data_IF_225129358459
#
_entry.id   IF_225129358459
#
_cell.length_a   1.000
_cell.length_b   1.000
_cell.length_c   1.000
_cell.angle_alpha   90.00
_cell.angle_beta   90.00
_cell.angle_gamma   90.00
#
_symmetry.space_group_name_H-M   'P 1'
#
loop_
_entity.id
_entity.type
_entity.pdbx_description
1 polymer ?
#
# COMPACT_ATOMS: atom_id res chain seq x y z
N UNK A 1 -10.03 -1.97 13.55
CA UNK A 1 -8.97 -2.23 12.60
C UNK A 1 -8.09 -3.59 13.24
N UNK A 2 -7.38 -4.43 12.56
CA UNK A 2 -6.57 -5.63 12.65
C UNK A 2 -5.33 -5.10 13.44
N UNK A 3 -5.09 -5.89 14.60
CA UNK A 3 -3.92 -5.85 15.46
C UNK A 3 -2.33 -6.33 14.75
N UNK A 4 -3.06 -7.22 13.67
CA UNK A 4 -1.62 -7.86 12.99
C UNK A 4 -2.03 -8.83 11.59
N UNK A 5 -1.21 -9.01 10.98
CA UNK A 5 -1.49 -9.14 9.55
C UNK A 5 -2.28 -10.72 9.61
N UNK A 6 -1.84 -11.49 10.50
CA UNK A 6 -2.33 -12.94 10.92
C UNK A 6 -3.93 -13.33 11.43
N UNK A 7 -4.61 -11.59 12.21
CA UNK A 7 -5.62 -11.30 12.06
C UNK A 7 -6.64 -10.84 10.51
N UNK A 8 -5.29 -9.87 9.78
CA UNK A 8 -5.91 -9.51 8.42
C UNK A 8 -6.22 -10.94 7.51
N UNK A 9 -5.27 -11.66 7.41
CA UNK A 9 -5.49 -12.65 6.43
C UNK A 9 -6.39 -13.70 6.88
N UNK A 10 -6.65 -14.12 8.34
CA UNK A 10 -7.79 -14.91 8.74
C UNK A 10 -9.27 -14.23 8.53
N UNK A 11 -9.44 -13.06 8.54
CA UNK A 11 -10.50 -12.37 8.10
C UNK A 11 -10.93 -12.13 6.26
N UNK A 12 -9.91 -12.78 5.24
CA UNK A 12 -9.94 -12.13 4.15
C UNK A 12 -10.77 -13.31 3.47
N UNK A 13 -11.46 -12.96 2.32
CA UNK A 13 -12.44 -14.12 1.64
C UNK A 13 -12.49 -12.90 0.21
N UNK A 14 -12.91 -14.21 -0.46
CA UNK A 14 -13.32 -13.30 -1.96
C UNK A 14 -13.07 -13.78 -3.13
N UNK A 15 -13.40 -13.68 -3.88
CA UNK A 15 -13.19 -14.02 -5.67
C UNK A 15 -12.06 -13.45 -6.09
N UNK A 16 -10.79 -13.31 -6.60
CA UNK A 16 -10.07 -12.64 -7.09
C UNK A 16 -9.19 -13.12 -8.18
N UNK A 17 -8.81 -12.61 -9.23
CA UNK A 17 -7.71 -13.30 -9.93
C UNK A 17 -6.44 -12.02 -10.05
N UNK A 18 -5.66 -12.77 -9.54
CA UNK A 18 -4.12 -12.13 -9.48
C UNK A 18 -3.56 -12.44 -11.22
N UNK A 19 -3.12 -10.95 -11.35
CA UNK A 19 -2.05 -11.07 -12.75
C UNK A 19 -0.69 -10.78 -12.30
N UNK A 20 0.30 -11.95 -12.88
CA UNK A 20 1.60 -11.69 -12.24
C UNK A 20 2.58 -10.95 -13.42
N UNK A 21 2.82 -10.13 -12.94
CA UNK A 21 4.10 -9.21 -13.55
C UNK A 21 5.23 -9.55 -13.44
N UNK A 22 5.99 -10.21 -14.77
CA UNK A 22 7.38 -11.24 -14.14
C UNK A 22 7.47 -11.86 -13.01
N UNK A 23 6.98 -13.18 -13.21
CA UNK A 23 6.14 -14.14 -12.34
C UNK A 23 7.26 -15.09 -12.38
N UNK A 24 8.80 -14.63 -12.64
CA UNK A 24 9.82 -16.16 -12.85
C UNK A 24 10.51 -15.50 -11.51
N UNK A 25 10.40 -15.57 -10.08
CA UNK A 25 11.39 -15.21 -8.84
C UNK A 25 10.18 -16.21 -7.90
N UNK A 26 11.52 -16.86 -7.33
CA UNK A 26 10.29 -18.10 -6.46
C UNK A 26 9.93 -17.61 -5.49
N UNK A 27 10.04 -16.30 -4.48
CA UNK A 27 9.52 -15.51 -3.74
C UNK A 27 8.03 -14.83 -4.00
N UNK A 28 7.68 -14.38 -5.50
CA UNK A 28 6.52 -14.37 -6.07
C UNK A 28 5.90 -15.58 -6.04
N UNK A 29 6.04 -16.60 -6.63
CA UNK A 29 5.63 -17.77 -7.21
C UNK A 29 4.82 -18.23 -6.00
N UNK A 30 5.81 -18.63 -4.70
CA UNK A 30 5.21 -19.07 -3.60
C UNK A 30 4.20 -18.29 -2.51
N UNK A 31 4.36 -16.78 -2.97
CA UNK A 31 3.49 -16.25 -2.26
C UNK A 31 2.14 -16.06 -2.88
N UNK A 32 2.22 -16.02 -3.98
CA UNK A 32 0.96 -16.04 -5.01
C UNK A 32 0.18 -17.72 -5.03
N UNK A 33 1.48 -19.06 -5.03
CA UNK A 33 0.09 -20.03 -4.69
C UNK A 33 -0.28 -20.21 -3.35
N UNK A 34 0.71 -19.98 -2.07
CA UNK A 34 -0.06 -20.09 -0.56
C UNK A 34 -1.31 -18.87 -0.86
N UNK A 35 -1.37 -17.59 -1.79
CA UNK A 35 -3.22 -16.76 -1.44
C UNK A 35 -4.01 -17.54 -2.26
N UNK A 36 -3.47 -18.28 -3.43
CA UNK A 36 -4.33 -18.82 -4.23
C UNK A 36 -4.98 -20.43 -3.30
N UNK A 37 -3.79 -20.68 -2.84
CA UNK A 37 -4.63 -22.10 -1.36
C UNK A 37 -5.54 -21.58 -0.33
N UNK A 38 -4.87 -20.23 0.26
CA UNK A 38 -5.99 -19.67 1.09
C UNK A 38 -6.83 -19.18 0.92
N UNK A 39 -6.94 -18.13 0.05
CA UNK A 39 -8.12 -17.35 -0.10
C UNK A 39 -9.08 -17.49 -1.45
N UNK A 40 -8.39 -19.10 -1.84
CA UNK A 40 -9.26 -19.27 -3.28
C UNK A 40 -9.15 -18.51 -4.36
N UNK A 41 -8.31 -18.12 -4.86
CA UNK A 41 -7.52 -17.39 -5.65
C UNK A 41 -7.38 -17.55 -7.47
N UNK A 42 -8.02 -17.23 -8.51
CA UNK A 42 -7.08 -17.38 -9.69
C UNK A 42 -5.88 -16.72 -9.62
N UNK A 43 -4.92 -17.34 -10.72
CA UNK A 43 -4.18 -16.62 -11.39
C UNK A 43 -3.58 -16.76 -12.48
N UNK A 44 -3.19 -15.41 -13.08
CA UNK A 44 -2.37 -15.38 -14.39
C UNK A 44 -1.01 -15.24 -14.30
N UNK A 45 0.24 -15.97 -14.99
CA UNK A 45 1.23 -15.41 -14.55
C UNK A 45 1.63 -15.03 -16.12
N UNK A 46 2.52 -13.54 -16.20
CA UNK A 46 3.17 -13.33 -17.46
C UNK A 46 4.52 -12.92 -17.21
N UNK A 47 5.50 -13.77 -18.38
CA UNK A 47 6.79 -13.83 -18.22
C UNK A 47 7.41 -14.31 -19.02
N UNK A 48 8.88 -14.53 -19.11
CA UNK A 48 9.62 -15.68 -18.96
C UNK A 48 8.88 -16.78 -19.00
N UNK A 49 8.02 -17.85 -19.95
CA UNK A 49 7.34 -19.09 -19.65
C UNK A 49 8.63 -20.04 -19.54
N UNK A 50 9.50 -20.39 -20.20
CA UNK A 50 10.14 -21.44 -19.62
C UNK A 50 10.60 -21.41 -18.05
N UNK A 51 11.22 -19.98 -17.93
CA UNK A 51 11.51 -19.83 -16.12
C UNK A 51 10.49 -19.89 -15.24
N UNK A 52 8.98 -19.17 -15.47
CA UNK A 52 7.95 -19.97 -14.66
C UNK A 52 7.83 -21.34 -14.81
N UNK A 53 7.97 -22.16 -15.78
CA UNK A 53 7.50 -23.32 -15.52
C UNK A 53 8.84 -24.19 -15.20
N UNK A 54 9.98 -23.78 -15.45
CA UNK A 54 11.11 -24.22 -14.62
C UNK A 54 10.77 -24.16 -12.57
N UNK A 55 10.87 -23.09 -12.10
CA UNK A 55 10.11 -22.55 -11.00
C UNK A 55 9.37 -23.48 -10.23
N UNK A 56 7.78 -23.40 -11.28
CA UNK A 56 7.15 -23.94 -10.77
C UNK A 56 6.91 -25.64 -10.53
N UNK A 57 8.10 -26.52 -11.26
CA UNK A 57 8.05 -27.17 -11.17
C UNK A 57 9.55 -27.80 -9.83
N UNK A 58 10.25 -26.94 -9.43
CA UNK A 58 10.85 -26.99 -8.38
C UNK A 58 9.98 -26.57 -7.06
N UNK A 59 9.23 -26.01 -7.23
CA UNK A 59 8.01 -25.63 -6.05
C UNK A 59 6.77 -26.79 -6.29
N UNK A 60 6.52 -27.74 -7.05
CA UNK A 60 6.10 -29.11 -7.08
C UNK A 60 4.41 -28.06 -7.06
N UNK A 61 4.28 -27.10 -8.33
CA UNK A 61 3.31 -26.59 -8.64
C UNK A 61 2.81 -26.65 -10.40
N UNK A 62 1.60 -26.32 -10.90
CA UNK A 62 1.72 -26.23 -11.84
C UNK A 62 1.44 -24.74 -11.95
N UNK A 63 1.68 -24.30 -13.54
CA UNK A 63 1.91 -23.21 -13.22
C UNK A 63 0.71 -22.20 -13.93
N UNK A 64 -0.83 -23.00 -14.27
CA UNK A 64 -1.87 -22.60 -14.64
C UNK A 64 -1.61 -21.78 -15.72
N UNK A 65 -2.22 -20.72 -16.31
CA UNK A 65 -2.21 -20.44 -17.19
C UNK A 65 -1.21 -19.00 -17.35
N UNK A 66 -0.75 -19.33 -18.23
CA UNK A 66 0.79 -18.56 -18.53
C UNK A 66 0.86 -17.52 -19.67
N UNK A 67 1.45 -16.14 -19.41
CA UNK A 67 1.11 -15.65 -21.37
C UNK A 67 2.77 -14.95 -21.15
N UNK A 68 3.35 -15.65 -22.62
CA UNK A 68 4.70 -15.18 -22.53
C UNK A 68 5.33 -13.85 -23.00
N UNK A 69 5.86 -13.66 -22.42
CA UNK A 69 6.31 -12.54 -23.19
C UNK A 69 8.22 -12.35 -22.77
N UNK A 70 8.59 -11.41 -23.24
CA UNK A 70 10.33 -11.48 -23.90
C UNK A 70 11.58 -10.53 -23.56
N UNK A 71 10.71 -9.51 -22.82
CA UNK A 71 11.34 -8.72 -22.42
C UNK A 71 10.09 -8.13 -20.94
N UNK A 72 10.97 -6.99 -19.75
CA UNK A 72 9.92 -6.56 -19.01
C UNK A 72 9.06 -5.47 -19.64
N UNK A 73 9.26 -4.51 -20.25
CA UNK A 73 8.28 -4.02 -21.35
C UNK A 73 6.56 -4.38 -21.68
N UNK A 74 7.42 -5.66 -22.37
CA UNK A 74 6.35 -6.81 -23.10
C UNK A 74 5.36 -7.14 -21.67
N UNK A 75 6.24 -7.70 -20.56
CA UNK A 75 5.48 -8.33 -19.60
C UNK A 75 4.75 -7.22 -19.13
N UNK A 76 5.06 -5.93 -18.70
CA UNK A 76 4.38 -5.18 -18.00
C UNK A 76 2.90 -4.26 -18.85
N UNK A 77 2.89 -4.40 -20.28
CA UNK A 77 2.15 -4.23 -21.74
C UNK A 77 1.08 -4.74 -20.93
N UNK A 78 1.62 -6.08 -21.14
CA UNK A 78 0.50 -7.79 -21.24
C UNK A 78 -0.30 -7.66 -20.13
N UNK A 79 0.69 -7.19 -18.66
CA UNK A 79 0.07 -8.19 -17.24
C UNK A 79 -1.32 -6.62 -17.08
N UNK A 80 -1.03 -5.36 -17.84
CA UNK A 80 -1.79 -4.28 -17.72
C UNK A 80 -3.07 -4.76 -18.30
N UNK A 81 -2.66 -4.81 -19.75
CA UNK A 81 -3.94 -5.25 -20.85
C UNK A 81 -5.07 -6.49 -20.43
N UNK A 82 -4.32 -8.03 -19.65
CA UNK A 82 -4.65 -8.62 -18.85
C UNK A 82 -5.88 -8.48 -17.74
N UNK A 83 -5.49 -7.10 -16.74
CA UNK A 83 -6.22 -7.00 -15.83
C UNK A 83 -7.23 -5.94 -16.01
N UNK A 84 -6.99 -5.33 -17.34
CA UNK A 84 -8.44 -4.57 -17.58
C UNK A 84 -9.61 -5.41 -17.43
N UNK A 85 -9.49 -6.96 -18.22
CA UNK A 85 -10.44 -7.52 -18.45
C UNK A 85 -10.96 -8.53 -17.45
N UNK A 86 -10.41 -8.07 -16.26
CA UNK A 86 -10.56 -9.10 -15.16
C UNK A 86 -11.27 -8.63 -14.14
N UNK A 87 -12.46 -8.47 -13.67
CA UNK A 87 -13.34 -8.04 -12.82
C UNK A 87 -12.63 -8.78 -11.28
N UNK A 88 -12.57 -7.53 -10.64
CA UNK A 88 -11.86 -7.90 -9.45
C UNK A 88 -10.26 -8.55 -9.40
N UNK A 89 -9.63 -8.11 -10.49
CA UNK A 89 -8.81 -8.32 -10.61
C UNK A 89 -7.21 -7.57 -9.68
N UNK A 90 -6.43 -8.21 -9.23
CA UNK A 90 -5.23 -8.00 -8.25
C UNK A 90 -3.90 -7.78 -9.28
N UNK A 91 -3.06 -6.77 -9.88
CA UNK A 91 -1.75 -6.79 -10.18
C UNK A 91 -1.05 -6.75 -9.23
N UNK A 92 0.18 -7.77 -9.74
CA UNK A 92 1.19 -8.23 -8.12
C UNK A 92 2.22 -8.23 -9.37
N UNK A 93 3.38 -7.50 -8.84
CA UNK A 93 4.71 -7.25 -9.36
C UNK A 93 5.67 -8.25 -8.76
N UNK A 94 6.06 -8.73 -9.57
CA UNK A 94 7.15 -10.16 -9.53
C UNK A 94 8.61 -9.56 -10.02
N UNK A 95 9.34 -10.50 -10.89
CA UNK A 95 10.77 -9.77 -10.52
C UNK A 95 10.81 -9.08 -12.38
N UNK A 96 10.26 -6.89 -11.65
CA UNK A 96 10.03 -6.64 -12.86
C UNK A 96 10.68 -5.37 -12.20
N UNK A 97 11.36 -4.32 -12.81
CA UNK A 97 11.81 -2.76 -12.34
C UNK A 97 10.09 -1.89 -12.02
N UNK A 98 9.90 -1.42 -10.92
CA UNK A 98 9.11 -0.98 -10.49
C UNK A 98 8.44 0.66 -11.21
N UNK A 99 10.00 1.14 -11.83
CA UNK A 99 9.28 2.24 -12.91
C UNK A 99 8.64 1.63 -14.49
N UNK A 100 9.16 0.18 -15.00
CA UNK A 100 8.79 -0.21 -16.08
C UNK A 100 7.26 -0.35 -15.81
N UNK A 101 6.84 -1.23 -14.89
CA UNK A 101 5.49 -1.96 -14.77
C UNK A 101 4.46 -0.43 -13.95
N UNK A 102 5.03 0.69 -13.15
CA UNK A 102 4.11 2.02 -13.58
C UNK A 102 3.85 2.68 -14.42
N UNK A 103 5.22 2.79 -15.58
CA UNK A 103 5.26 3.26 -17.31
C UNK A 103 3.98 2.79 -17.59
N UNK A 104 3.88 1.86 -17.33
CA UNK A 104 2.79 0.82 -18.33
C UNK A 104 1.19 1.07 -17.51
N UNK A 105 0.99 1.13 -16.27
CA UNK A 105 -0.01 1.65 -15.84
C UNK A 105 -0.65 2.76 -16.02
N UNK A 106 0.59 3.83 -15.74
CA UNK A 106 0.35 5.36 -15.79
C UNK A 106 -0.07 5.90 -17.44
N UNK A 107 0.04 4.83 -18.41
CA UNK A 107 -0.04 4.92 -19.64
C UNK A 107 -1.76 5.57 -19.97
N UNK A 108 -1.30 6.54 -21.38
CA UNK A 108 -2.70 7.80 -20.88
C UNK A 108 -3.54 6.71 -22.25
N UNK A 109 -3.29 6.14 -23.05
CA UNK A 109 -3.82 5.07 -23.66
C UNK A 109 -4.23 3.62 -23.78
N UNK A 110 -3.13 3.19 -22.83
CA UNK A 110 -3.46 1.99 -22.37
C UNK A 110 -3.12 1.37 -21.05
N UNK A 111 -2.89 2.31 -20.13
CA UNK A 111 -3.02 2.24 -18.89
C UNK A 111 -4.47 1.84 -17.87
N UNK A 112 -4.42 1.92 -16.87
CA UNK A 112 -5.27 1.60 -16.08
C UNK A 112 -5.53 2.42 -14.67
N UNK A 113 -4.60 3.50 -14.53
CA UNK A 113 -4.94 4.76 -13.76
C UNK A 113 -6.12 5.16 -14.19
N UNK A 114 -6.85 5.19 -12.66
CA UNK A 114 -8.47 5.67 -12.41
C UNK A 114 -8.61 6.85 -11.61
N UNK A 115 -7.41 7.73 -10.75
CA UNK A 115 -7.53 8.90 -9.81
C UNK A 115 -6.35 9.78 -10.72
N UNK A 116 -6.54 10.90 -10.26
CA UNK A 116 -5.65 12.33 -10.66
C UNK A 116 -4.03 11.55 -10.04
N UNK A 117 -4.08 11.17 -9.03
CA UNK A 117 -3.26 10.65 -8.18
C UNK A 117 -2.91 8.89 -7.90
N UNK A 118 -2.01 8.21 -8.05
CA UNK A 118 -1.81 7.12 -7.58
C UNK A 118 -1.00 7.47 -6.35
N UNK A 119 -1.01 6.24 -5.07
CA UNK A 119 -0.24 6.70 -4.34
C UNK A 119 0.39 5.28 -3.34
N UNK A 120 1.19 5.04 -2.58
CA UNK A 120 1.87 4.32 -2.05
C UNK A 120 1.26 4.17 -0.82
N UNK A 121 1.09 2.89 0.20
CA UNK A 121 0.10 2.74 1.36
C UNK A 121 1.25 1.33 1.62
N UNK A 122 1.72 1.95 2.42
CA UNK A 122 2.69 0.53 3.35
C UNK A 122 1.88 0.40 5.00
N UNK A 123 1.50 -0.81 5.05
CA UNK A 123 1.27 -1.25 6.43
C UNK A 123 2.38 -2.26 6.82
N UNK A 124 2.27 -1.72 8.32
CA UNK A 124 3.50 -2.21 9.25
C UNK A 124 2.67 -2.91 10.80
N UNK A 125 3.13 -4.05 10.32
CA UNK A 125 2.84 -4.39 11.85
C UNK A 125 3.69 -4.41 12.77
N UNK A 126 3.83 -3.51 13.69
CA UNK A 126 5.47 -2.83 14.63
C UNK A 126 5.18 -3.87 16.13
N UNK A 127 5.85 -4.62 16.63
CA UNK A 127 6.06 -4.96 18.07
C UNK A 127 5.55 -4.24 18.93
N UNK A 128 5.70 -2.71 19.12
CA UNK A 128 5.54 -2.27 20.18
C UNK A 128 3.95 -0.79 19.73
N UNK A 129 3.26 -1.59 18.52
CA UNK A 129 1.91 -0.96 18.36
C UNK A 129 1.10 -1.47 18.37
N UNK A 130 0.00 -1.03 18.84
CA UNK A 130 -1.36 -2.35 19.55
C UNK A 130 -1.84 -2.45 17.65
N UNK A 131 -2.13 -2.32 16.71
CA UNK A 131 -2.71 -2.50 15.42
C UNK A 131 -1.62 -2.45 14.12
N UNK A 132 -2.07 -2.51 12.73
CA UNK A 132 -1.40 -2.37 11.58
C UNK A 132 -1.39 -0.87 11.54
N UNK A 133 -0.13 -0.15 10.93
CA UNK A 133 -0.05 1.16 11.05
C UNK A 133 0.14 1.23 9.39
N UNK A 134 -0.64 2.47 9.09
CA UNK A 134 -0.57 2.78 7.25
C UNK A 134 0.33 4.05 7.38
N UNK A 135 1.28 3.64 6.26
CA UNK A 135 2.26 4.59 6.17
C UNK A 135 1.99 5.23 4.27
N UNK A 136 1.78 6.63 3.87
CA UNK A 136 1.27 7.05 3.04
C UNK A 136 2.14 8.42 3.06
N UNK A 137 2.58 8.98 1.84
CA UNK A 137 3.45 8.42 0.58
C UNK A 137 5.22 8.08 0.77
N UNK A 138 5.13 6.57 0.99
CA UNK A 138 6.83 6.44 1.37
C UNK A 138 6.67 5.47 -0.11
N UNK A 139 6.39 5.46 -0.86
CA UNK A 139 6.91 4.75 -2.54
C UNK A 139 6.98 5.38 -3.79
N UNK A 140 5.84 6.31 -3.77
CA UNK A 140 5.47 6.42 -5.23
C UNK A 140 5.80 8.29 -5.78
N UNK A 141 5.08 9.12 -4.40
CA UNK A 141 4.81 10.41 -4.68
C UNK A 141 6.14 11.24 -4.02
N UNK A 142 7.01 12.03 -5.24
CA UNK A 142 8.33 11.99 -4.22
C UNK A 142 8.53 13.55 -3.33
N UNK A 143 7.41 14.37 -3.98
CA UNK A 143 7.43 15.74 -3.55
C UNK A 143 5.40 15.83 -3.64
N UNK A 144 4.72 15.47 -3.00
CA UNK A 144 3.56 15.28 -3.35
C UNK A 144 3.34 17.06 -3.20
N UNK A 145 2.42 18.00 -4.18
CA UNK A 145 1.70 19.21 -3.81
C UNK A 145 0.48 18.75 -3.11
N UNK A 146 -0.18 19.87 -2.40
CA UNK A 146 -1.58 19.94 -1.60
C UNK A 146 -2.51 19.15 -2.56
N UNK A 147 -2.83 19.32 -3.62
CA UNK A 147 -4.13 18.73 -4.44
C UNK A 147 -3.66 17.12 -4.46
N UNK A 148 -2.26 16.31 -4.40
CA UNK A 148 -2.07 15.45 -4.19
C UNK A 148 -2.16 14.68 -3.16
N UNK A 149 -1.90 15.41 -2.01
CA UNK A 149 -1.95 14.82 -0.77
C UNK A 149 -3.54 15.09 -0.44
N UNK A 150 -3.99 15.33 -0.53
CA UNK A 150 -6.01 15.57 -0.86
C UNK A 150 -6.13 13.58 -1.08
N UNK A 151 -5.59 13.67 -2.87
CA UNK A 151 -5.90 12.43 -3.31
C UNK A 151 -5.20 11.37 -2.67
N UNK A 152 -3.82 11.37 -1.88
CA UNK A 152 -3.39 10.39 -1.19
C UNK A 152 -4.53 10.37 -0.03
N UNK A 153 -4.89 11.18 0.83
CA UNK A 153 -5.07 10.84 1.75
C UNK A 153 -6.91 9.70 1.55
N UNK A 154 -7.39 10.37 0.16
CA UNK A 154 -8.76 9.40 -0.44
C UNK A 154 -8.42 8.44 -0.58
N UNK A 155 -6.98 7.98 -1.20
CA UNK A 155 -6.81 6.66 -1.53
C UNK A 155 -6.79 5.82 -0.20
N UNK A 156 -5.77 6.14 0.33
CA UNK A 156 -6.09 5.54 1.95
C UNK A 156 -7.12 5.58 2.72
N UNK A 157 -8.05 6.44 2.75
CA UNK A 157 -9.67 6.13 3.07
C UNK A 157 -10.19 5.27 2.40
N UNK A 158 -10.06 5.01 1.19
CA UNK A 158 -10.78 3.92 0.18
C UNK A 158 -10.34 2.45 1.07
N UNK A 159 -9.04 2.15 0.91
CA UNK A 159 -8.58 1.26 1.10
C UNK A 159 -8.74 0.76 3.06
N UNK A 160 -8.91 2.03 3.12
CA UNK A 160 -9.35 1.74 4.54
C UNK A 160 -10.62 1.20 5.14
N UNK A 161 -11.48 2.04 4.50
CA UNK A 161 -13.06 1.30 4.22
C UNK A 161 -13.48 -0.35 3.92
N UNK A 162 -12.46 -0.54 2.90
CA UNK A 162 -12.23 -2.16 2.01
C UNK A 162 -12.02 -2.87 3.03
N UNK A 163 -10.77 -2.60 3.76
CA UNK A 163 -10.12 -3.62 4.90
C UNK A 163 -11.02 -3.59 6.26
N UNK A 164 -11.65 -2.75 6.73
CA UNK A 164 -11.77 -1.99 8.52
C UNK A 164 -13.66 -1.86 7.91
N UNK A 165 -14.53 -2.05 6.81
CA UNK A 165 -15.36 -1.46 7.07
C UNK A 165 -15.85 0.07 6.64
N UNK A 166 -17.28 0.08 6.36
CA UNK A 166 -17.63 0.99 6.07
C UNK A 166 -18.25 1.87 7.37
N UNK A 167 -18.05 1.18 8.65
CA UNK A 167 -18.60 2.20 9.67
C UNK A 167 -17.13 2.53 10.82
N UNK A 168 -15.88 1.77 10.03
CA UNK A 168 -14.63 1.97 10.68
C UNK A 168 -14.14 3.99 10.82
N UNK A 169 -14.03 4.79 11.29
CA UNK A 169 -13.58 6.04 11.72
C UNK A 169 -12.25 5.66 11.61
N UNK A 170 -11.34 6.25 10.78
CA UNK A 170 -10.06 5.75 10.77
C UNK A 170 -9.51 6.92 11.46
N UNK A 171 -8.34 7.41 11.59
CA UNK A 171 -7.37 8.62 12.41
C UNK A 171 -6.02 8.69 11.55
N UNK A 172 -6.07 9.91 10.93
CA UNK A 172 -5.66 10.01 10.17
C UNK A 172 -4.27 11.58 10.86
N UNK A 173 -3.07 10.91 10.45
CA UNK A 173 -2.05 12.23 11.36
C UNK A 173 -1.24 12.72 9.92
N UNK A 174 -1.38 13.87 9.66
CA UNK A 174 -0.32 14.70 8.82
C UNK A 174 0.68 15.31 9.47
N UNK A 175 1.96 14.45 9.24
CA UNK A 175 2.89 14.57 10.10
C UNK A 175 4.05 15.81 9.14
N UNK A 176 4.63 16.47 10.81
CA UNK A 176 4.97 17.93 10.21
C UNK A 176 6.28 17.48 11.09
N UNK A 177 7.25 18.63 11.32
CA UNK A 177 8.33 18.57 12.14
C UNK A 177 7.91 19.18 13.74
N UNK A 178 6.70 19.68 13.87
CA UNK A 178 6.16 20.08 14.67
C UNK A 178 4.36 20.43 14.97
N UNK A 179 4.01 20.27 15.78
CA UNK A 179 2.54 20.26 16.11
C UNK A 179 2.09 21.56 15.60
N UNK A 180 2.62 22.83 15.35
CA UNK A 180 2.50 24.20 15.60
C UNK A 180 2.70 24.64 14.04
N UNK A 181 1.75 25.63 13.36
CA UNK A 181 1.98 26.03 12.36
C UNK A 181 2.57 26.72 11.79
N UNK A 182 3.93 26.13 10.85
CA UNK A 182 5.17 27.13 10.37
C UNK A 182 5.05 27.46 9.01
N UNK A 183 4.79 28.49 9.09
CA UNK A 183 4.56 29.31 7.57
C UNK A 183 5.38 29.35 6.20
N UNK A 184 6.64 28.90 7.04
CA UNK A 184 7.78 28.51 6.35
C UNK A 184 7.88 26.90 5.75
N UNK A 185 7.71 26.18 6.46
CA UNK A 185 7.61 24.96 6.14
C UNK A 185 6.11 24.38 5.22
N UNK A 186 6.48 23.61 3.96
CA UNK A 186 5.46 23.27 3.28
C UNK A 186 4.06 22.24 4.05
N UNK A 187 5.15 21.20 4.25
CA UNK A 187 4.69 20.29 5.03
C UNK A 187 3.29 20.66 6.20
N UNK A 188 4.07 21.57 6.76
CA UNK A 188 3.11 22.12 8.11
C UNK A 188 2.09 22.98 7.68
N UNK A 189 2.08 23.72 6.27
CA UNK A 189 1.44 24.91 5.95
C UNK A 189 0.11 23.73 5.45
N UNK A 190 0.25 22.80 4.14
CA UNK A 190 -0.25 21.60 4.10
C UNK A 190 -0.75 20.68 5.35
N UNK A 191 -0.40 20.11 6.45
CA UNK A 191 -1.12 19.90 7.40
C UNK A 191 -2.08 20.23 8.06
N UNK A 192 -2.18 21.86 7.77
CA UNK A 192 -3.20 22.61 8.55
C UNK A 192 -4.38 22.81 7.64
N UNK A 193 -4.22 22.97 6.35
CA UNK A 193 -4.98 23.09 5.13
C UNK A 193 -5.90 21.69 5.04
N UNK A 194 -4.73 20.49 5.06
CA UNK A 194 -5.94 19.53 5.29
C UNK A 194 -6.59 19.25 6.69
N UNK A 195 -6.22 19.53 7.85
CA UNK A 195 -7.02 19.24 8.84
C UNK A 195 -8.29 20.10 8.28
N UNK A 196 -7.98 21.92 8.17
CA UNK A 196 -9.35 22.43 7.84
C UNK A 196 -10.14 21.64 6.47
N UNK A 197 -10.15 20.96 5.52
CA UNK A 197 -10.78 20.49 4.90
C UNK A 197 -11.45 18.94 5.56
N UNK A 198 -10.75 18.26 6.45
CA UNK A 198 -11.10 17.45 6.76
C UNK A 198 -12.70 17.79 7.89
N UNK A 199 -12.43 19.00 8.70
CA UNK A 199 -13.27 19.82 9.57
C UNK A 199 -14.18 20.16 8.55
N UNK A 200 -14.21 20.73 7.43
CA UNK A 200 -15.31 20.84 6.50
C UNK A 200 -15.97 19.57 6.36
N UNK A 201 -15.44 18.50 6.72
CA UNK A 201 -16.23 16.92 6.06
C UNK A 201 -15.42 16.69 4.48
N UNK A 202 -14.74 17.10 3.97
CA UNK A 202 -14.17 16.71 2.30
C UNK A 202 -14.18 15.63 2.40
N UNK A 203 -13.39 14.84 3.48
CA UNK A 203 -13.11 13.22 3.66
C UNK A 203 -14.06 12.81 4.35
N UNK A 204 -15.47 12.81 4.71
CA UNK A 204 -16.16 12.21 5.48
C UNK A 204 -15.92 11.94 6.80
N UNK A 205 -16.24 11.15 7.57
CA UNK A 205 -15.70 10.60 8.80
C UNK A 205 -14.58 10.03 9.72
N UNK A 206 -13.68 11.31 9.72
CA UNK A 206 -12.34 11.06 10.24
C UNK A 206 -12.15 11.49 11.88
N UNK A 207 -11.33 11.15 12.26
CA UNK A 207 -10.67 11.68 13.00
C UNK A 207 -9.17 12.80 12.16
N UNK A 208 -8.73 13.75 12.29
CA UNK A 208 -7.83 14.41 11.14
C UNK A 208 -6.79 15.02 12.51
N UNK A 209 -5.90 14.71 12.07
CA UNK A 209 -4.58 16.07 13.16
C UNK A 209 -3.83 16.31 12.12
N UNK A 210 -3.31 17.84 12.00
CA UNK A 210 -2.18 18.02 11.61
C UNK A 210 -1.99 19.15 11.58
N UNK A 211 -0.68 20.39 11.57
CA UNK A 211 0.74 19.47 11.38
C UNK A 211 0.75 18.75 13.17
N UNK A 212 1.47 18.13 12.68
CA UNK A 212 1.68 16.82 14.42
C UNK A 212 3.15 16.05 14.10
N UNK A 213 3.88 16.03 15.28
CA UNK A 213 4.88 15.55 15.60
C UNK A 213 4.97 14.28 15.59
N UNK A 214 5.61 13.48 14.97
CA UNK A 214 5.36 11.55 14.96
C UNK A 214 5.94 10.97 16.43
N UNK A 215 6.20 11.41 17.38
CA UNK A 215 5.94 10.96 18.77
C UNK A 215 4.65 11.64 19.41
N UNK A 216 4.13 12.32 18.76
CA UNK A 216 3.28 12.93 19.39
C UNK A 216 1.04 11.96 19.28
N UNK A 217 1.74 11.55 17.28
CA UNK A 217 0.83 10.69 16.57
C UNK A 217 1.12 9.27 17.10
N UNK A 218 2.28 8.79 17.57
CA UNK A 218 2.08 7.54 18.22
C UNK A 218 2.82 6.88 19.53
N UNK A 219 2.38 8.57 20.38
CA UNK A 219 2.87 7.80 21.82
C UNK A 219 1.99 8.56 22.91
N UNK A 220 0.81 8.05 23.39
CA UNK A 220 0.02 8.64 24.38
C UNK A 220 1.01 9.60 25.37
N UNK A 221 2.34 8.83 25.72
CA UNK A 221 2.61 9.26 26.80
C UNK A 221 3.36 10.68 26.35
N UNK A 222 3.76 10.37 25.39
CA UNK A 222 4.49 11.90 24.45
C UNK A 222 3.79 12.79 24.60
N UNK A 223 1.97 12.43 24.25
CA UNK A 223 1.23 14.15 23.98
C UNK A 223 1.10 14.22 25.23
N UNK A 224 0.99 13.32 26.52
CA UNK A 224 0.37 13.78 27.94
C UNK A 224 1.91 14.78 28.33
N UNK A 225 2.78 14.11 28.17
CA UNK A 225 4.11 15.04 28.80
C UNK A 225 4.61 16.64 27.95
N UNK A 226 3.42 16.68 27.17
CA UNK A 226 4.07 17.70 26.00
C UNK A 226 2.46 18.56 26.33
N UNK A 227 1.18 17.91 26.96
CA UNK A 227 0.07 18.71 27.13
C UNK A 227 -0.69 18.86 26.11
N UNK A 228 -0.33 17.95 24.98
CA UNK A 228 -1.14 17.69 23.98
C UNK A 228 -2.31 16.62 23.97
N UNK A 229 -3.34 16.73 23.41
CA UNK A 229 -4.56 16.35 23.52
C UNK A 229 -5.67 16.38 22.36
N UNK A 230 -5.53 14.72 21.59
CA UNK A 230 -6.29 14.90 20.47
C UNK A 230 -6.58 13.16 20.73
N UNK A 231 -7.79 12.35 20.21
CA UNK A 231 -8.39 11.59 20.11
C UNK A 231 -7.38 10.39 19.46
N UNK A 232 -6.73 10.55 18.61
CA UNK A 232 -5.23 9.86 17.93
C UNK A 232 -3.99 10.11 18.17
N UNK A 233 -3.81 10.29 19.43
CA UNK A 233 -2.19 10.17 20.44
C UNK A 233 -2.42 8.72 20.18
N UNK A 234 -1.26 8.43 20.32
CA UNK A 234 -0.50 6.73 20.73
C UNK A 234 -1.81 5.68 19.75
N UNK A 235 -2.94 6.21 19.28
CA UNK A 235 -3.62 5.00 18.68
C UNK A 235 -3.69 5.21 16.89
N UNK A 236 -3.25 6.37 16.13
CA UNK A 236 -3.21 6.57 14.72
C UNK A 236 -3.15 5.48 13.79
N UNK A 237 -4.19 5.76 13.07
CA UNK A 237 -4.50 4.90 11.78
C UNK A 237 -3.55 4.99 10.60
N UNK A 238 -3.53 5.96 10.22
CA UNK A 238 -2.46 6.57 9.21
C UNK A 238 -1.79 7.63 9.05
N UNK A 239 -0.69 7.60 8.62
CA UNK A 239 0.84 8.52 9.14
C UNK A 239 0.79 9.03 7.72
N UNK A 240 0.15 10.25 7.10
CA UNK A 240 0.54 11.10 6.17
C UNK A 240 1.95 11.78 6.28
N UNK A 241 2.48 11.46 5.02
CA UNK A 241 4.06 11.76 5.04
C UNK A 241 4.06 12.98 4.47
N UNK A 242 4.88 13.99 4.82
CA UNK A 242 5.19 15.03 4.54
C UNK A 242 6.13 14.89 2.14
N UNK A 243 6.62 13.56 2.66
CA UNK A 243 6.87 13.18 1.25
C UNK A 243 8.37 12.21 1.22
N UNK A 244 8.15 11.12 -0.32
CA UNK A 244 8.28 10.12 -0.08
C UNK A 244 9.64 9.43 0.33
N UNK A 245 10.88 10.49 0.64
CA UNK A 245 11.75 10.51 1.44
C UNK A 245 12.01 10.10 2.59
N UNK A 246 10.92 10.98 3.68
CA UNK A 246 10.24 10.66 4.64
C UNK A 246 9.54 9.45 5.21
N UNK A 247 8.99 8.82 4.06
CA UNK A 247 7.65 7.70 4.41
C UNK A 247 8.84 6.53 4.15
N UNK A 248 9.99 6.29 2.90
CA UNK A 248 10.86 5.31 2.66
C UNK A 248 11.75 4.89 4.09
N UNK A 249 12.31 6.16 4.58
CA UNK A 249 13.41 6.35 5.31
C UNK A 249 12.66 5.70 7.01
N UNK A 250 11.54 6.20 7.13
CA UNK A 250 10.56 5.54 8.48
C UNK A 250 10.23 3.96 8.38
N UNK A 251 9.50 3.69 6.84
CA UNK A 251 9.59 2.08 6.94
C UNK A 251 10.97 1.36 7.24
N UNK A 252 11.64 1.74 6.35
CA UNK A 252 12.88 0.83 6.24
C UNK A 252 13.58 0.85 7.88
N UNK A 253 13.35 2.00 8.60
CA UNK A 253 13.76 2.23 10.01
C UNK A 253 13.31 1.11 10.95
N UNK A 254 11.74 1.05 10.70
CA UNK A 254 10.74 0.45 11.26
C UNK A 254 10.92 -1.01 11.20
N UNK A 255 11.22 -1.76 9.91
CA UNK A 255 11.57 -3.01 9.83
C UNK A 255 12.86 -3.36 10.02
N UNK A 256 14.12 -2.44 9.94
CA UNK A 256 15.13 -2.99 10.21
C UNK A 256 15.33 -2.80 11.60
N UNK A 257 15.29 -1.80 12.26
CA UNK A 257 15.49 -1.47 14.36
C UNK A 257 14.28 -1.93 14.31
N UNK A 258 13.19 -1.97 13.95
CA UNK A 258 12.18 -2.06 15.02
C UNK A 258 11.20 -3.25 15.05
N UNK A 259 11.71 -4.45 14.02
CA UNK A 259 11.61 -6.07 13.89
C UNK A 259 10.10 -5.44 13.29
N UNK A 260 9.58 -4.39 12.31
CA UNK A 260 8.05 -4.47 11.80
C UNK A 260 8.25 -5.26 10.44
N UNK A 261 7.01 -6.25 10.34
CA UNK A 261 6.60 -6.56 9.24
C UNK A 261 5.92 -5.84 8.15
N UNK A 262 5.86 -5.74 6.79
CA UNK A 262 5.55 -4.86 5.98
C UNK A 262 4.79 -5.41 4.74
N UNK A 263 3.32 -4.77 4.49
CA UNK A 263 2.79 -5.16 3.24
C UNK A 263 2.37 -3.64 2.72
N UNK A 264 2.93 -3.59 1.21
CA UNK A 264 3.09 -2.42 -0.08
C UNK A 264 1.66 -2.57 -1.29
N UNK A 265 0.79 -1.51 -1.13
CA UNK A 265 0.03 -1.37 -2.34
C UNK A 265 -0.13 -0.24 -2.93
N UNK A 266 -0.17 -0.32 -3.95
CA UNK A 266 -0.57 1.25 -4.77
C UNK A 266 -2.04 1.23 -4.98
N UNK A 267 -2.63 2.16 -4.79
CA UNK A 267 -3.83 2.45 -5.31
C UNK A 267 -4.62 3.83 -6.03
N UNK A 268 -5.47 4.00 -6.93
CA UNK A 268 -5.72 4.76 -7.91
C UNK A 268 -5.43 4.39 -8.72
N UNK A 269 -5.48 3.17 -9.14
CA UNK A 269 -5.54 2.35 -10.22
C UNK A 269 -7.20 1.68 -10.67
N UNK A 270 -7.47 1.38 -11.72
CA UNK A 270 -8.56 0.58 -11.80
C UNK A 270 -8.61 -0.97 -11.21
N UNK A 271 -7.57 -1.69 -11.00
CA UNK A 271 -7.34 -2.63 -10.20
C UNK A 271 -6.09 -2.10 -8.63
N UNK A 272 -6.17 -2.54 -7.78
CA UNK A 272 -5.02 -2.61 -6.69
C UNK A 272 -3.82 -3.30 -7.10
N UNK A 273 -2.54 -2.39 -6.79
CA UNK A 273 -1.45 -3.25 -7.13
C UNK A 273 -0.36 -3.53 -5.69
N UNK A 274 0.09 -4.74 -6.29
CA UNK A 274 0.95 -5.56 -4.61
C UNK A 274 2.24 -4.86 -4.81
N UNK A 275 2.80 -3.78 -4.66
CA UNK A 275 3.94 -4.00 -4.98
C UNK A 275 4.74 -3.42 -3.39
N UNK A 276 6.25 -4.29 -3.67
CA UNK A 276 7.00 -4.57 -2.27
C UNK A 276 8.28 -4.24 -3.37
N UNK A 277 9.05 -4.49 -2.24
CA UNK A 277 10.70 -4.91 -2.85
C UNK A 277 10.70 -5.82 -3.42
N UNK A 278 12.04 -5.94 -3.81
CA UNK A 278 12.64 -7.00 -4.88
C UNK A 278 12.74 -8.17 -3.47
N UNK A 279 13.34 -7.42 -2.49
CA UNK A 279 13.88 -8.12 -1.52
C UNK A 279 12.75 -8.62 -0.49
N UNK A 280 11.74 -8.73 -0.82
CA UNK A 280 10.44 -8.81 0.20
C UNK A 280 10.24 -9.95 0.28
N UNK A 281 10.20 -10.82 1.30
CA UNK A 281 9.55 -12.12 1.61
C UNK A 281 8.27 -12.54 0.88
N UNK A 282 8.03 -13.72 0.99
CA UNK A 282 6.78 -14.44 0.35
C UNK A 282 5.25 -14.49 1.28
N UNK A 283 6.08 -14.12 2.55
CA UNK A 283 4.89 -13.40 3.51
C UNK A 283 4.81 -11.75 3.30
N UNK A 284 5.72 -11.16 2.86
CA UNK A 284 5.25 -9.79 3.07
C UNK A 284 4.21 -9.35 1.64
N UNK A 285 4.51 -10.45 0.68
CA UNK A 285 3.85 -10.16 -0.75
C UNK A 285 2.69 -11.08 -0.65
N UNK A 286 2.01 -11.98 0.70
CA UNK A 286 0.86 -12.91 0.73
C UNK A 286 0.59 -11.78 1.23
N UNK A 287 0.89 -10.67 2.80
CA UNK A 287 -0.07 -10.30 3.38
C UNK A 287 -0.12 -8.71 2.24
N UNK A 288 0.50 -8.28 1.01
CA UNK A 288 0.05 -7.22 0.16
C UNK A 288 -0.82 -7.81 -0.65
N UNK A 289 -1.42 -9.10 -0.86
CA UNK A 289 -2.09 -9.54 -1.78
C UNK A 289 -3.65 -9.94 -0.82
N UNK A 290 -3.31 -9.66 0.81
CA UNK A 290 -4.37 -9.58 1.63
C UNK A 290 -5.14 -8.57 1.71
N UNK A 291 -4.01 -7.59 1.47
CA UNK A 291 -4.94 -6.22 1.40
C UNK A 291 -5.60 -5.83 0.58
N UNK A 292 -5.60 -6.39 -1.03
CA UNK A 292 -6.57 -6.30 -1.88
C UNK A 292 -7.90 -6.80 -1.94
N UNK A 293 -7.89 -7.76 -1.11
CA UNK A 293 -8.68 -8.83 -1.41
C UNK A 293 -10.42 -7.98 -0.29
N UNK A 294 -11.41 -8.66 -0.48
CA UNK A 294 -12.52 -8.31 0.57
C UNK A 294 -12.35 -8.77 1.91
#
# INVERSE_FOLDING_TARGET
MYSNFDNLLASRTGHATLVVAAAHDEFTLEAVFKAAEVFDLGYQLVGDEEKIRHICKELGKEPGITHHATDDQETAIKSVSLIKEIENGVLVKGHIETGTLLRAVVNKEHGIRSTKTMSHIAFLEIPAYNKLLAVTDGGMCASPSFEQKIDIVKNALRLYKNIAGSDYIPKVAALAASETLNPKLDDSVHADELKKLAESGEFGKIFFEGPISFDLAVSKKSAEKKGYESPLCGDVDVLLMPGITAGNVLCKSLIEWAGAKMAGVVVGAAAPIVLVSRSASAEEKLNSIALCLK
#
